data_IF_259432148371
#
_entry.id   IF_259432148371
#
_cell.length_a   1.000
_cell.length_b   1.000
_cell.length_c   1.000
_cell.angle_alpha   90.00
_cell.angle_beta   90.00
_cell.angle_gamma   90.00
#
_symmetry.space_group_name_H-M   'P 1'
#
loop_
_entity.id
_entity.type
_entity.pdbx_description
1 polymer ?
#
# COMPACT_ATOMS: atom_id res chain seq x y z
N UNK A 1 -0.59 -25.82 -57.48
CA UNK A 1 -0.76 -24.24 -56.89
C UNK A 1 -1.42 -24.75 -55.33
N UNK A 2 -1.53 -25.84 -54.65
CA UNK A 2 -2.16 -26.23 -53.55
C UNK A 2 -1.06 -25.87 -52.01
N UNK A 3 0.15 -26.02 -52.78
CA UNK A 3 1.41 -25.17 -51.89
C UNK A 3 1.57 -24.00 -51.50
N UNK A 4 1.38 -23.23 -52.45
CA UNK A 4 1.40 -21.68 -52.52
C UNK A 4 0.43 -20.63 -51.72
N UNK A 5 -0.28 -21.60 -51.19
CA UNK A 5 -1.30 -20.95 -50.60
C UNK A 5 -1.22 -21.51 -49.14
N UNK A 6 -0.25 -22.06 -49.37
CA UNK A 6 -0.22 -22.72 -47.35
C UNK A 6 0.79 -21.55 -46.66
N UNK A 7 1.70 -22.18 -47.63
CA UNK A 7 2.99 -20.40 -47.36
C UNK A 7 2.69 -19.35 -47.49
N UNK A 8 1.52 -18.76 -47.95
CA UNK A 8 0.93 -17.64 -47.83
C UNK A 8 0.09 -17.39 -46.58
N UNK A 9 -0.65 -18.05 -45.94
CA UNK A 9 -1.81 -18.38 -44.87
C UNK A 9 -0.42 -18.76 -43.59
N UNK A 10 0.26 -19.19 -43.59
CA UNK A 10 1.53 -19.30 -42.52
C UNK A 10 1.93 -17.67 -42.59
N UNK A 11 2.57 -17.39 -43.67
CA UNK A 11 2.50 -16.37 -43.77
C UNK A 11 2.30 -14.98 -42.49
N UNK A 12 0.97 -15.26 -43.12
CA UNK A 12 0.02 -13.86 -42.70
C UNK A 12 -0.70 -14.12 -41.49
N UNK A 13 -0.36 -15.75 -40.66
CA UNK A 13 -0.41 -16.10 -39.56
C UNK A 13 0.49 -15.88 -38.19
N UNK A 14 2.10 -15.87 -38.99
CA UNK A 14 3.33 -15.40 -38.44
C UNK A 14 3.22 -13.54 -37.88
N UNK A 15 3.03 -12.68 -39.00
CA UNK A 15 2.62 -11.46 -39.03
C UNK A 15 1.52 -10.83 -37.85
N UNK A 16 0.28 -11.71 -37.33
CA UNK A 16 -0.53 -11.20 -36.65
C UNK A 16 -0.08 -11.53 -35.52
N UNK A 17 0.64 -13.08 -35.62
CA UNK A 17 1.01 -12.78 -33.87
C UNK A 17 2.41 -12.60 -32.78
N UNK A 18 3.29 -11.49 -34.40
CA UNK A 18 4.11 -10.51 -34.02
C UNK A 18 3.42 -9.04 -33.85
N UNK A 19 2.60 -9.24 -34.70
CA UNK A 19 1.72 -7.49 -34.09
C UNK A 19 0.64 -7.73 -32.54
N UNK A 20 0.28 -8.85 -32.24
CA UNK A 20 -0.35 -9.14 -30.60
C UNK A 20 1.00 -9.28 -29.69
N UNK A 21 2.37 -9.54 -29.96
CA UNK A 21 3.22 -9.13 -28.86
C UNK A 21 4.19 -7.81 -28.31
N UNK A 22 3.03 -7.03 -29.19
CA UNK A 22 3.78 -5.61 -29.52
C UNK A 22 3.24 -4.53 -28.16
N UNK A 23 1.71 -5.20 -28.21
CA UNK A 23 0.67 -4.11 -27.81
C UNK A 23 0.86 -4.24 -25.75
N UNK A 24 1.66 -4.53 -25.37
CA UNK A 24 2.01 -5.07 -23.74
C UNK A 24 2.80 -3.85 -23.28
N UNK A 25 3.65 -3.47 -24.50
CA UNK A 25 5.35 -2.81 -23.70
C UNK A 25 4.84 -1.13 -24.32
N UNK A 26 3.91 -0.77 -23.48
CA UNK A 26 3.88 0.52 -22.86
C UNK A 26 4.87 1.07 -21.63
N UNK A 27 6.09 0.61 -21.52
CA UNK A 27 6.78 1.32 -20.85
C UNK A 27 6.25 2.36 -19.79
N UNK A 28 6.03 2.52 -19.29
CA UNK A 28 5.25 4.02 -18.41
C UNK A 28 6.53 4.66 -17.76
N UNK A 29 7.18 5.19 -18.52
CA UNK A 29 8.51 5.68 -17.14
C UNK A 29 7.50 6.79 -16.47
N UNK A 30 7.59 6.43 -15.26
CA UNK A 30 7.38 7.60 -14.07
C UNK A 30 8.61 8.23 -13.72
N UNK A 31 8.75 9.05 -14.40
CA UNK A 31 9.90 9.77 -14.04
C UNK A 31 9.48 10.71 -12.34
N UNK A 32 9.35 10.06 -11.50
CA UNK A 32 9.39 10.77 -10.18
C UNK A 32 10.93 11.48 -9.94
N UNK A 33 10.55 12.76 -10.60
CA UNK A 33 11.73 13.96 -10.38
C UNK A 33 11.39 14.36 -8.37
N UNK A 34 11.98 13.75 -7.78
CA UNK A 34 12.35 13.50 -6.38
C UNK A 34 12.73 15.24 -5.81
N UNK A 35 11.81 15.63 -5.28
CA UNK A 35 11.96 17.18 -5.01
C UNK A 35 12.92 17.50 -4.32
N UNK A 36 14.65 18.14 -4.79
CA UNK A 36 15.18 18.20 -3.90
C UNK A 36 15.14 19.59 -3.22
N UNK A 37 14.93 19.77 -1.64
CA UNK A 37 14.85 20.72 -1.26
C UNK A 37 16.25 20.96 -0.15
N UNK A 38 16.68 22.38 -0.38
CA UNK A 38 17.62 22.92 0.07
C UNK A 38 17.44 23.10 1.39
N UNK A 39 16.96 22.90 2.36
CA UNK A 39 16.92 22.63 3.61
C UNK A 39 16.56 20.95 4.35
N UNK A 40 17.76 20.60 5.02
CA UNK A 40 17.77 19.43 5.61
C UNK A 40 17.04 19.49 6.67
N UNK A 41 16.71 20.40 7.35
CA UNK A 41 16.32 20.57 8.97
C UNK A 41 14.81 21.08 8.73
N UNK A 42 14.06 21.58 7.84
CA UNK A 42 12.78 22.21 8.39
C UNK A 42 12.27 21.41 8.32
N UNK A 43 11.08 21.25 9.35
CA UNK A 43 10.20 20.35 9.57
C UNK A 43 9.29 20.66 8.80
N UNK A 44 8.86 19.58 8.10
CA UNK A 44 7.02 19.71 6.97
C UNK A 44 6.35 20.44 7.57
N UNK A 45 5.65 21.42 6.59
CA UNK A 45 4.47 22.29 7.01
C UNK A 45 3.62 21.21 6.60
N UNK A 46 2.48 20.82 8.31
CA UNK A 46 1.49 20.04 7.75
C UNK A 46 0.20 20.65 7.39
N UNK A 47 -0.68 21.07 6.62
CA UNK A 47 -1.66 21.87 6.56
C UNK A 47 -2.94 20.51 7.10
N UNK A 48 -3.05 19.59 6.76
CA UNK A 48 -4.36 18.56 7.20
C UNK A 48 -3.82 17.43 7.37
N UNK A 49 -4.09 16.96 8.60
CA UNK A 49 -3.85 15.09 8.70
C UNK A 49 -4.36 14.73 9.63
N UNK A 50 -5.31 13.90 9.19
CA UNK A 50 -6.42 12.63 9.81
C UNK A 50 -6.12 11.63 10.13
N UNK A 51 -4.69 10.82 9.43
CA UNK A 51 -4.06 9.54 9.75
C UNK A 51 -3.40 9.28 11.05
N UNK A 52 -3.00 10.24 11.78
CA UNK A 52 -2.73 10.34 13.28
C UNK A 52 -3.72 9.95 14.14
N UNK A 53 -4.56 10.96 13.87
CA UNK A 53 -5.70 10.46 15.19
C UNK A 53 -6.38 9.19 14.32
N UNK A 54 -6.74 8.52 12.97
CA UNK A 54 -6.88 7.52 12.83
C UNK A 54 -6.37 6.33 13.27
N UNK A 55 -4.86 6.37 13.35
CA UNK A 55 -4.21 5.33 14.04
C UNK A 55 -4.17 5.90 15.73
N UNK A 56 -4.24 6.68 16.12
CA UNK A 56 -4.41 6.88 17.31
C UNK A 56 -5.69 5.80 17.71
N UNK A 57 -6.52 6.08 17.53
CA UNK A 57 -8.29 5.36 17.71
C UNK A 57 -8.11 3.78 17.58
N UNK A 58 -7.25 3.36 15.85
CA UNK A 58 -7.26 2.02 16.34
C UNK A 58 -6.32 1.67 17.22
N UNK A 59 -5.26 2.52 17.69
CA UNK A 59 -4.61 1.95 19.12
C UNK A 59 -5.13 1.93 20.08
N UNK A 60 -6.44 2.69 20.27
CA UNK A 60 -7.01 3.01 21.62
C UNK A 60 -7.94 1.75 21.99
N UNK A 61 -7.96 1.15 20.72
CA UNK A 61 -9.33 -0.12 20.80
C UNK A 61 -8.80 -1.34 21.36
N UNK A 62 -7.59 -1.51 21.63
CA UNK A 62 -6.41 -2.15 21.78
C UNK A 62 -6.93 -3.92 20.98
N UNK A 63 -7.26 -4.27 20.08
CA UNK A 63 -7.77 -5.36 19.50
C UNK A 63 -8.32 -4.71 18.07
N UNK A 64 -7.81 -4.42 17.09
CA UNK A 64 -8.28 -4.30 15.79
C UNK A 64 -9.29 -5.47 15.22
N UNK A 65 -10.34 -5.27 14.75
CA UNK A 65 -11.23 -5.93 14.23
C UNK A 65 -11.39 -5.64 12.81
N UNK A 66 -10.21 -5.88 12.14
CA UNK A 66 -10.50 -5.53 9.99
C UNK A 66 -11.81 -5.50 9.62
N UNK A 67 -12.00 -6.63 9.92
CA UNK A 67 -13.66 -6.88 9.09
C UNK A 67 -14.69 -5.91 9.47
N UNK A 68 -14.62 -6.08 10.72
CA UNK A 68 -15.81 -4.58 11.40
C UNK A 68 -15.32 -3.63 10.91
N UNK A 69 -13.74 -2.91 10.81
CA UNK A 69 -13.74 -1.53 10.53
C UNK A 69 -13.58 -1.39 9.08
N UNK A 70 -13.17 -2.15 8.57
CA UNK A 70 -13.58 -2.27 6.88
C UNK A 70 -14.83 -2.13 6.39
N UNK A 71 -16.11 -2.84 7.02
CA UNK A 71 -16.65 -2.68 6.65
C UNK A 71 -17.98 -1.27 7.27
N UNK A 72 -17.27 -0.54 8.24
CA UNK A 72 -17.78 0.86 8.98
C UNK A 72 -17.52 1.56 7.61
N UNK A 73 -15.73 1.68 7.27
CA UNK A 73 -15.45 2.62 6.57
C UNK A 73 -16.09 2.52 5.12
N UNK A 74 -16.32 1.51 5.10
CA UNK A 74 -17.13 1.76 3.28
C UNK A 74 -18.21 1.79 3.29
N UNK A 75 -19.34 2.23 4.82
CA UNK A 75 -20.73 2.53 4.64
C UNK A 75 -20.41 4.09 4.71
N UNK A 76 -19.64 4.31 5.73
CA UNK A 76 -19.70 6.03 5.91
C UNK A 76 -18.89 6.54 4.71
N UNK A 77 -17.87 5.78 4.22
CA UNK A 77 -17.14 6.45 2.76
C UNK A 77 -16.66 7.46 3.11
N UNK A 78 -15.53 7.19 4.23
CA UNK A 78 -14.71 7.91 4.94
C UNK A 78 -13.37 7.94 4.59
N UNK A 79 -12.94 9.24 4.23
CA UNK A 79 -11.16 9.62 3.50
C UNK A 79 -10.41 10.10 4.44
N UNK A 80 -9.43 9.19 4.64
CA UNK A 80 -8.47 9.96 5.14
C UNK A 80 -7.51 11.03 4.18
N UNK A 81 -6.64 11.97 4.69
CA UNK A 81 -6.23 13.43 4.23
C UNK A 81 -5.46 13.38 4.53
N UNK A 82 -3.87 13.73 4.19
CA UNK A 82 -2.71 14.18 4.60
C UNK A 82 -2.41 15.34 3.78
N UNK A 83 -2.62 16.65 4.10
CA UNK A 83 -2.42 18.04 2.63
C UNK A 83 -0.56 18.76 3.29
N UNK A 84 0.13 18.88 2.89
CA UNK A 84 1.42 19.28 3.12
C UNK A 84 2.02 20.63 1.97
N UNK A 85 3.05 20.95 2.16
CA UNK A 85 3.73 21.99 1.18
C UNK A 85 4.70 20.76 0.59
N UNK A 86 4.77 19.60 0.41
CA UNK A 86 5.55 18.50 0.23
C UNK A 86 4.64 17.75 -1.39
N UNK A 87 3.64 17.00 -0.52
CA UNK A 87 3.00 15.81 -0.02
C UNK A 87 1.75 16.01 -0.25
N UNK A 88 0.53 15.38 -0.75
CA UNK A 88 -0.96 15.05 -1.06
C UNK A 88 -0.94 14.05 -0.88
N UNK A 89 -1.80 13.66 0.07
CA UNK A 89 -2.59 12.11 -0.14
C UNK A 89 -3.85 11.73 0.20
N UNK A 90 -4.82 11.41 -0.67
CA UNK A 90 -6.31 11.43 -0.12
C UNK A 90 -6.96 10.07 -0.49
N UNK A 91 -7.28 9.66 0.46
CA UNK A 91 -7.19 7.45 0.70
C UNK A 91 -8.73 7.43 1.72
N UNK A 92 -9.27 6.46 0.99
CA UNK A 92 -10.45 5.66 1.66
C UNK A 92 -9.74 5.09 2.82
N UNK A 93 -10.40 5.37 4.22
CA UNK A 93 -10.33 5.04 5.18
C UNK A 93 -10.54 3.53 5.18
N UNK A 94 -11.41 2.74 4.44
CA UNK A 94 -11.23 1.26 4.04
C UNK A 94 -10.12 0.45 3.24
N UNK A 95 -9.29 1.39 2.47
CA UNK A 95 -8.35 1.18 1.32
C UNK A 95 -6.97 1.25 2.58
N UNK A 96 -7.30 2.04 3.90
CA UNK A 96 -5.97 1.95 4.42
C UNK A 96 -5.93 1.17 5.36
N UNK A 97 -7.32 0.63 5.70
CA UNK A 97 -7.82 -0.02 6.71
C UNK A 97 -6.71 -1.81 6.23
N UNK A 98 -7.24 -1.95 5.16
CA UNK A 98 -6.57 -3.04 4.59
C UNK A 98 -5.50 -3.08 4.03
N UNK A 99 -4.56 -1.83 4.22
CA UNK A 99 -3.01 -1.69 4.28
C UNK A 99 -2.51 -1.83 5.15
N UNK A 100 -2.75 -1.61 5.86
CA UNK A 100 -2.79 -2.03 7.40
C UNK A 100 -2.89 -3.20 7.96
N UNK A 101 -4.07 -3.84 7.49
CA UNK A 101 -4.07 -6.01 7.41
C UNK A 101 -3.08 -6.26 6.65
N UNK A 102 -2.99 -5.98 5.65
CA UNK A 102 -1.86 -6.52 4.62
C UNK A 102 -0.23 -6.42 5.36
N UNK A 103 0.09 -5.41 5.88
CA UNK A 103 1.47 -5.40 6.16
C UNK A 103 1.23 -6.25 7.37
N UNK A 104 0.35 -6.12 8.20
CA UNK A 104 0.61 -6.67 9.40
C UNK A 104 0.79 -8.06 9.56
N UNK A 105 0.26 -8.86 8.37
CA UNK A 105 0.06 -10.19 8.10
C UNK A 105 1.50 -10.11 7.58
N UNK A 106 2.09 -9.61 6.74
CA UNK A 106 3.11 -9.79 6.35
C UNK A 106 4.57 -9.70 6.47
N UNK A 107 4.31 -8.64 7.42
CA UNK A 107 5.81 -8.19 8.29
C UNK A 107 6.03 -9.07 9.18
N UNK A 108 7.51 -9.15 9.27
CA UNK A 108 8.00 -10.57 10.34
C UNK A 108 7.53 -9.92 11.98
N UNK A 109 7.85 -8.51 11.87
CA UNK A 109 8.04 -7.46 13.11
C UNK A 109 7.48 -6.00 12.55
N UNK A 110 7.62 -5.05 13.37
CA UNK A 110 7.84 -3.84 13.70
C UNK A 110 8.26 -2.92 12.54
N UNK A 111 9.49 -2.93 12.53
CA UNK A 111 10.44 -2.77 11.35
C UNK A 111 10.35 -2.83 9.97
N UNK A 112 9.78 -4.18 9.87
CA UNK A 112 9.38 -4.54 8.36
C UNK A 112 7.88 -3.74 8.46
N UNK A 113 6.83 -3.72 9.43
CA UNK A 113 5.57 -3.45 9.28
C UNK A 113 5.78 -1.72 8.70
N UNK A 114 6.63 -1.02 9.60
CA UNK A 114 6.63 0.28 9.09
C UNK A 114 7.53 0.15 7.77
N UNK A 115 8.55 -0.27 7.40
CA UNK A 115 9.15 -0.38 5.95
C UNK A 115 8.06 -0.78 4.68
N UNK A 116 7.07 -1.50 5.36
CA UNK A 116 6.19 -2.09 4.12
C UNK A 116 5.09 -1.14 4.29
N UNK A 117 5.03 -0.04 5.06
CA UNK A 117 3.80 1.46 5.00
C UNK A 117 4.86 2.21 4.40
N UNK A 118 6.24 2.67 4.61
CA UNK A 118 6.80 3.45 4.42
C UNK A 118 6.51 3.31 2.59
N UNK A 119 7.23 2.20 1.93
CA UNK A 119 6.94 1.78 0.73
C UNK A 119 5.54 1.60 -0.02
N UNK A 120 4.48 1.65 0.71
CA UNK A 120 2.96 2.10 0.05
C UNK A 120 2.46 3.12 -0.11
N UNK A 121 2.95 4.11 1.34
CA UNK A 121 2.44 5.70 1.43
C UNK A 121 3.71 6.47 1.79
N UNK A 122 4.79 6.66 1.17
CA UNK A 122 5.20 7.22 0.98
C UNK A 122 5.23 9.09 1.58
N UNK A 123 4.58 9.55 1.22
CA UNK A 123 3.72 10.53 1.26
C UNK A 123 3.74 10.89 3.20
N UNK A 124 3.63 10.20 3.90
CA UNK A 124 3.07 9.69 5.19
C UNK A 124 4.55 9.43 5.90
N UNK A 125 5.73 8.78 5.11
CA UNK A 125 6.91 8.94 6.05
C UNK A 125 7.29 9.53 6.72
N UNK A 126 7.49 10.72 6.95
CA UNK A 126 7.63 11.77 7.98
C UNK A 126 6.64 11.81 9.09
N UNK A 127 5.54 12.04 8.50
CA UNK A 127 4.51 11.46 9.33
C UNK A 127 4.70 10.69 10.76
N UNK A 128 4.47 9.66 9.90
CA UNK A 128 5.16 8.17 10.87
C UNK A 128 6.14 8.21 11.93
N UNK A 129 7.27 8.94 11.45
CA UNK A 129 8.47 8.87 11.95
C UNK A 129 8.20 10.09 13.36
N UNK A 130 7.13 11.27 13.19
CA UNK A 130 6.51 12.35 14.04
C UNK A 130 5.82 11.52 14.92
N UNK A 131 4.55 10.34 14.64
CA UNK A 131 3.58 10.20 15.26
C UNK A 131 4.67 8.95 16.56
N UNK A 132 5.78 8.28 15.83
CA UNK A 132 5.99 7.30 16.67
C UNK A 132 5.26 6.13 17.03
N UNK A 133 4.31 5.96 15.98
CA UNK A 133 2.98 4.88 16.85
C UNK A 133 3.29 3.69 15.91
N UNK A 134 3.57 3.66 14.60
CA UNK A 134 3.86 2.22 13.65
C UNK A 134 3.85 0.85 14.73
N UNK A 135 5.05 1.07 15.91
CA UNK A 135 5.71 -0.28 16.77
C UNK A 135 3.88 -1.05 17.37
N UNK A 136 3.58 0.23 18.35
CA UNK A 136 1.93 0.19 18.65
C UNK A 136 0.78 -0.33 17.69
N UNK A 137 0.80 0.30 16.74
CA UNK A 137 0.21 0.05 15.62
C UNK A 137 0.27 -1.39 14.52
N UNK A 138 1.29 -1.95 15.08
CA UNK A 138 1.71 -3.25 14.75
C UNK A 138 1.40 -4.01 15.37
N UNK A 139 1.44 -4.39 16.89
CA UNK A 139 1.39 -5.08 17.81
C UNK A 139 0.08 -5.35 17.86
N UNK A 140 -0.96 -4.23 17.73
CA UNK A 140 -2.08 -4.58 17.96
C UNK A 140 -3.48 -5.16 16.57
N UNK A 141 -2.37 -4.74 15.36
CA UNK A 141 -2.69 -5.24 13.73
C UNK A 141 -2.58 -6.35 13.83
N UNK A 142 -1.16 -7.06 14.11
CA UNK A 142 -0.72 -8.60 13.81
C UNK A 142 -1.82 -9.14 14.79
N UNK A 143 -2.25 -9.13 16.21
CA UNK A 143 -2.68 -10.12 16.91
C UNK A 143 -4.34 -10.43 15.96
N UNK A 144 -4.82 -9.59 15.31
CA UNK A 144 -5.87 -10.56 14.69
C UNK A 144 -5.88 -11.08 12.80
N UNK A 145 -4.69 -10.64 12.79
CA UNK A 145 -4.28 -11.23 11.38
C UNK A 145 -3.81 -12.57 11.09
N UNK A 146 -3.92 -13.38 10.02
CA UNK A 146 -3.79 -15.08 9.83
C UNK A 146 -2.59 -15.18 10.18
N UNK A 147 -1.79 -14.49 10.23
CA UNK A 147 0.18 -15.45 10.98
C UNK A 147 -0.06 -14.94 12.29
N UNK A 148 -0.97 -13.94 12.43
CA UNK A 148 -0.29 -13.85 13.65
C UNK A 148 -1.05 -14.02 14.69
N UNK A 149 -2.32 -15.10 14.06
CA UNK A 149 -3.00 -16.17 15.32
C UNK A 149 -2.40 -17.58 15.02
N UNK A 150 -1.51 -17.54 13.98
CA UNK A 150 -0.76 -19.17 13.52
C UNK A 150 0.58 -18.69 15.04
N UNK A 151 1.32 -17.37 15.14
CA UNK A 151 2.39 -17.27 15.78
C UNK A 151 1.63 -17.04 17.12
N UNK A 152 0.03 -17.01 17.80
CA UNK A 152 -0.33 -17.01 19.00
C UNK A 152 -0.36 -18.86 19.40
N UNK A 153 -0.56 -19.72 18.00
CA UNK A 153 -1.07 -20.99 18.75
C UNK A 153 0.01 -21.47 19.96
N UNK A 154 -0.25 -22.33 20.51
CA UNK A 154 0.74 -23.13 21.41
C UNK A 154 1.96 -24.13 20.81
N UNK A 155 3.60 -23.96 20.68
CA UNK A 155 3.88 -24.91 19.91
C UNK A 155 3.47 -26.17 20.87
N UNK A 156 3.34 -26.83 19.65
CA UNK A 156 2.79 -28.37 19.67
C UNK A 156 4.08 -29.11 19.84
N UNK A 157 5.16 -29.10 20.91
CA UNK A 157 5.65 -29.90 20.96
C UNK A 157 5.76 -31.67 21.19
#
# INVERSE_FOLDING_TARGET
MKTSIHTIKIALFSILFLSASVSNAQIIYEDELETVYLSKNAEEVVYTNNFSNFNGRLIATNQINFRIEIQRAKQDKDYLLFLSERSNLEILASAYLKTIRKGANRSSDAEAFAKFLNDRLPELMHQFKKDNNLEELYMYSRKNTFNGKIDALPSVL
#
